data_IF_786935408780
#
_entry.id   IF_786935408780
#
_cell.length_a   1.000
_cell.length_b   1.000
_cell.length_c   1.000
_cell.angle_alpha   90.00
_cell.angle_beta   90.00
_cell.angle_gamma   90.00
#
_symmetry.space_group_name_H-M   'P 1'
#
loop_
_entity.id
_entity.type
_entity.pdbx_description
1 polymer ?
#
# COMPACT_ATOMS: atom_id res chain seq x y z
N UNK A 1 13.33 -7.17 0.12
CA UNK A 1 13.50 -6.18 1.38
C UNK A 1 11.75 -6.17 2.28
N UNK A 2 11.12 -6.10 1.57
CA UNK A 2 9.65 -5.80 2.36
C UNK A 2 8.62 -6.91 1.97
N UNK A 3 9.07 -8.13 1.90
CA UNK A 3 8.65 -9.13 1.79
C UNK A 3 7.93 -9.73 3.35
N UNK A 4 9.25 -9.46 4.09
CA UNK A 4 8.75 -10.25 5.74
C UNK A 4 9.19 -9.55 6.63
N UNK A 5 8.34 -9.36 7.45
CA UNK A 5 8.48 -8.29 8.16
C UNK A 5 9.54 -8.52 9.33
N UNK A 6 10.00 -9.61 9.73
CA UNK A 6 10.96 -9.84 10.52
C UNK A 6 12.06 -8.84 9.92
N UNK A 7 12.29 -8.33 8.54
CA UNK A 7 13.51 -7.82 8.09
C UNK A 7 13.30 -6.12 8.36
N UNK A 8 11.88 -5.73 8.82
CA UNK A 8 11.53 -4.58 8.90
C UNK A 8 12.35 -3.86 9.82
N UNK A 9 13.23 -2.57 9.75
CA UNK A 9 13.54 -1.79 11.08
C UNK A 9 12.71 -0.57 11.02
N UNK A 10 11.78 -0.45 12.33
CA UNK A 10 10.84 0.73 12.45
C UNK A 10 11.41 1.65 12.47
N UNK A 11 11.35 3.29 12.01
CA UNK A 11 11.88 3.83 12.39
C UNK A 11 10.72 5.22 13.54
N UNK A 12 9.99 4.73 13.37
CA UNK A 12 8.83 5.90 13.92
C UNK A 12 7.70 5.69 14.09
N UNK A 13 7.20 5.51 14.85
CA UNK A 13 5.33 5.38 15.26
C UNK A 13 4.97 6.69 16.15
N UNK A 14 3.79 7.29 14.95
CA UNK A 14 3.05 8.56 15.00
C UNK A 14 1.58 8.08 15.53
N UNK A 15 1.35 8.76 16.27
CA UNK A 15 -0.40 8.62 16.88
C UNK A 15 -0.87 10.27 16.53
N UNK A 16 -1.74 9.97 14.75
CA UNK A 16 -2.33 11.32 14.67
C UNK A 16 -4.01 11.27 14.57
N UNK A 17 -4.58 12.24 15.44
CA UNK A 17 -6.19 12.14 15.49
C UNK A 17 -6.65 12.20 14.41
N UNK A 18 -5.67 13.29 13.20
CA UNK A 18 -6.96 13.37 12.20
C UNK A 18 -6.15 13.58 10.80
N UNK A 19 -6.10 12.09 10.43
CA UNK A 19 -5.23 12.77 8.42
C UNK A 19 -5.59 13.85 8.08
N UNK A 20 -4.07 14.48 7.87
CA UNK A 20 -4.12 15.46 7.33
C UNK A 20 -2.57 15.65 7.26
N UNK A 21 -2.45 16.00 6.05
CA UNK A 21 -0.96 16.33 5.26
C UNK A 21 -0.23 17.22 5.78
N UNK A 22 -0.81 18.45 6.53
CA UNK A 22 -0.21 19.33 7.36
C UNK A 22 0.24 18.86 8.22
N UNK A 23 -0.63 18.44 9.08
CA UNK A 23 -0.46 17.86 10.68
C UNK A 23 0.88 16.63 10.42
N UNK A 24 0.47 16.30 9.98
CA UNK A 24 1.86 14.94 9.37
C UNK A 24 3.10 15.42 9.38
N UNK A 25 3.42 17.14 8.40
CA UNK A 25 4.24 17.52 8.02
C UNK A 25 4.73 18.06 9.23
N UNK A 26 3.70 18.96 10.16
CA UNK A 26 4.18 19.52 11.47
C UNK A 26 4.63 18.65 12.46
N UNK A 27 4.64 17.21 12.30
CA UNK A 27 4.46 16.42 13.78
C UNK A 27 5.92 15.63 13.37
N UNK A 28 6.23 15.88 11.98
CA UNK A 28 7.38 15.42 11.85
C UNK A 28 8.96 16.14 12.19
N UNK A 29 9.61 15.55 13.26
CA UNK A 29 10.79 16.34 13.84
C UNK A 29 12.08 16.78 12.45
N UNK A 30 12.93 17.81 12.98
CA UNK A 30 13.11 18.40 12.20
C UNK A 30 14.97 17.44 12.14
N UNK A 31 15.10 16.71 13.02
CA UNK A 31 16.15 16.06 13.04
C UNK A 31 16.41 14.80 12.74
N UNK A 32 14.80 14.36 12.18
CA UNK A 32 14.56 13.00 11.75
C UNK A 32 14.84 13.25 10.06
N UNK A 33 14.20 14.48 9.68
CA UNK A 33 14.62 14.86 8.28
C UNK A 33 16.10 14.78 7.86
N UNK A 34 17.00 15.91 8.74
CA UNK A 34 18.21 15.80 8.79
C UNK A 34 19.24 14.48 8.80
N UNK A 35 18.54 13.25 9.87
CA UNK A 35 19.46 12.36 9.81
C UNK A 35 18.98 11.51 8.39
N UNK A 36 17.66 11.34 7.66
CA UNK A 36 17.65 11.03 6.43
C UNK A 36 18.48 11.59 5.27
N UNK A 37 18.80 13.15 5.69
CA UNK A 37 19.26 13.38 4.49
C UNK A 37 20.94 13.36 4.80
N UNK A 38 21.69 13.13 5.98
CA UNK A 38 22.91 12.47 6.43
C UNK A 38 22.95 11.20 5.87
N UNK A 39 22.01 10.38 5.43
CA UNK A 39 22.68 9.20 4.84
C UNK A 39 22.84 8.72 3.97
N UNK A 40 22.07 10.09 2.81
CA UNK A 40 22.67 9.73 1.12
C UNK A 40 24.53 9.92 1.27
N UNK A 41 25.13 10.88 2.26
CA UNK A 41 26.16 10.06 1.71
C UNK A 41 26.91 9.46 3.41
N UNK A 42 27.58 7.97 3.21
CA UNK A 42 28.42 7.50 4.28
C UNK A 42 29.36 7.27 3.74
N UNK A 43 30.34 8.03 4.94
CA UNK A 43 31.72 7.51 4.63
C UNK A 43 32.24 6.45 5.52
N UNK A 44 32.47 5.42 4.25
CA UNK A 44 32.56 3.97 4.70
C UNK A 44 33.98 3.82 5.71
N UNK A 45 35.24 4.93 4.66
CA UNK A 45 36.46 4.90 5.26
C UNK A 45 36.63 6.13 4.98
N UNK A 46 37.94 6.77 5.68
CA UNK A 46 38.29 8.12 5.80
C UNK A 46 38.66 8.64 4.11
N UNK A 47 38.81 7.47 3.45
CA UNK A 47 38.78 7.76 1.66
C UNK A 47 38.05 7.78 1.09
N UNK A 48 36.55 6.45 1.38
CA UNK A 48 35.56 6.19 0.46
C UNK A 48 34.19 6.71 1.18
N UNK A 49 33.65 7.55 0.11
CA UNK A 49 32.01 8.46 0.28
C UNK A 49 31.37 7.24 -0.52
N UNK A 50 30.29 6.82 -0.07
CA UNK A 50 29.18 6.11 -0.84
C UNK A 50 28.12 6.99 -0.63
N UNK A 51 27.49 7.32 -2.13
CA UNK A 51 26.35 8.12 -2.69
C UNK A 51 25.15 6.80 -1.88
N UNK A 52 24.19 7.14 -0.80
CA UNK A 52 23.10 6.33 -0.75
C UNK A 52 22.06 6.02 -1.35
N UNK A 53 21.24 5.91 -2.04
CA UNK A 53 20.00 6.19 -3.00
C UNK A 53 18.84 5.45 -2.35
N UNK A 54 18.23 6.07 -1.54
CA UNK A 54 16.92 5.91 -0.57
C UNK A 54 15.78 6.10 -1.78
N UNK A 55 15.04 5.08 -1.30
CA UNK A 55 13.76 5.12 -2.30
C UNK A 55 12.23 4.48 -1.26
N UNK A 56 11.32 5.61 -2.01
CA UNK A 56 10.26 5.35 -0.72
C UNK A 56 9.47 4.38 -1.81
N UNK A 57 8.45 3.65 -0.85
CA UNK A 57 7.42 2.54 -1.13
C UNK A 57 6.71 2.65 -0.31
N UNK A 58 5.23 2.33 -0.52
CA UNK A 58 3.57 1.90 0.13
C UNK A 58 2.05 2.21 -1.10
N UNK A 59 1.41 2.28 -0.58
CA UNK A 59 0.61 2.17 -1.51
C UNK A 59 0.24 3.47 -2.14
N UNK A 60 -1.07 3.41 -3.09
CA UNK A 60 -1.46 4.85 -4.07
C UNK A 60 -1.38 6.26 -3.08
N UNK A 61 -2.22 5.51 -2.05
CA UNK A 61 -2.83 6.81 -1.39
C UNK A 61 -1.74 7.06 -0.13
N UNK A 62 -0.76 6.40 0.27
CA UNK A 62 0.23 7.23 1.14
C UNK A 62 1.38 7.63 -0.30
N UNK A 63 1.67 7.64 -1.74
CA UNK A 63 1.97 8.03 -2.66
C UNK A 63 1.50 9.92 -2.78
N UNK A 64 0.43 9.76 -2.42
CA UNK A 64 -0.99 10.96 -2.76
C UNK A 64 0.04 11.99 -1.86
N UNK A 65 -0.36 11.19 -0.15
CA UNK A 65 0.27 12.23 0.73
C UNK A 65 1.81 12.53 0.76
N UNK A 66 2.46 11.27 0.82
CA UNK A 66 3.97 11.90 0.51
C UNK A 66 4.11 12.72 -0.48
N UNK A 67 3.20 12.75 -2.30
CA UNK A 67 3.73 13.92 -3.15
C UNK A 67 3.08 15.55 -2.69
N UNK A 68 2.37 14.95 -1.92
CA UNK A 68 0.94 16.50 -1.31
C UNK A 68 -0.35 17.31 -2.55
N UNK A 69 -0.54 15.68 -3.10
CA UNK A 69 -1.21 15.23 -4.57
C UNK A 69 -3.38 15.31 -3.98
N UNK A 70 -3.54 15.70 -5.43
CA UNK A 70 -5.20 15.34 -5.08
C UNK A 70 -6.04 14.30 -4.97
N UNK A 71 -5.34 13.67 -4.91
CA UNK A 71 -5.60 11.66 -5.31
C UNK A 71 -6.46 11.87 -6.32
N UNK A 72 -7.10 10.26 -6.56
CA UNK A 72 -7.36 9.49 -7.60
C UNK A 72 -8.81 10.67 -7.94
N UNK A 73 -9.54 11.13 -7.52
CA UNK A 73 -10.80 11.81 -7.56
C UNK A 73 -10.31 13.24 -8.94
N UNK A 74 -9.29 13.67 -8.86
CA UNK A 74 -8.23 14.76 -9.89
C UNK A 74 -8.49 14.42 -11.60
N UNK A 75 -8.41 16.00 -11.77
CA UNK A 75 -8.29 16.06 -13.36
C UNK A 75 -6.61 14.71 -13.57
N UNK A 76 -6.14 14.93 -12.51
CA UNK A 76 -4.27 14.24 -12.95
C UNK A 76 -3.85 13.49 -11.87
N UNK A 77 -4.96 12.07 -12.14
CA UNK A 77 -4.63 11.50 -10.64
C UNK A 77 -3.16 10.51 -10.57
N UNK A 78 -2.93 10.48 -11.80
CA UNK A 78 -1.26 9.86 -11.73
C UNK A 78 -0.49 10.47 -10.75
N UNK A 79 0.45 9.88 -9.70
CA UNK A 79 1.60 10.16 -8.76
C UNK A 79 2.78 10.39 -9.89
N UNK A 80 2.50 9.50 -10.59
CA UNK A 80 4.22 10.02 -11.99
C UNK A 80 4.36 10.60 -12.67
N UNK A 81 2.92 11.08 -13.28
CA UNK A 81 2.45 12.00 -14.29
C UNK A 81 1.48 12.84 -14.45
N UNK A 82 1.86 13.72 -15.32
CA UNK A 82 0.56 14.92 -15.48
C UNK A 82 -0.14 14.59 -16.60
N UNK A 83 -0.74 13.00 -16.50
CA UNK A 83 -1.52 12.31 -17.66
C UNK A 83 -3.11 13.02 -16.74
N UNK A 84 -4.02 13.67 -18.02
CA UNK A 84 -5.50 13.68 -17.82
C UNK A 84 -5.97 12.09 -18.11
N UNK A 85 -6.97 12.63 -16.48
CA UNK A 85 -7.49 10.97 -16.66
C UNK A 85 -8.58 10.70 -17.63
N UNK A 86 -8.93 11.15 -18.76
CA UNK A 86 -9.37 11.15 -20.07
C UNK A 86 -8.68 10.43 -20.35
N UNK A 87 -7.33 10.81 -20.89
CA UNK A 87 -6.21 9.78 -21.92
C UNK A 87 -5.68 8.72 -20.38
N UNK A 88 -5.92 8.80 -19.49
CA UNK A 88 -5.70 7.69 -18.83
C UNK A 88 -5.20 6.31 -19.47
N UNK A 89 -5.46 5.73 -20.05
CA UNK A 89 -5.68 4.69 -21.16
C UNK A 89 -4.30 4.64 -22.66
N UNK A 90 -3.78 5.84 -22.68
CA UNK A 90 -3.12 6.17 -23.74
C UNK A 90 -1.50 5.28 -23.65
N UNK A 91 -1.06 4.64 -24.56
CA UNK A 91 -0.35 3.58 -23.99
C UNK A 91 0.74 3.69 -25.32
N UNK A 92 0.37 4.09 -26.32
CA UNK A 92 1.01 3.96 -27.54
C UNK A 92 1.39 5.71 -27.88
N UNK A 93 2.23 5.89 -28.63
CA UNK A 93 3.22 7.39 -28.99
C UNK A 93 2.03 7.41 -30.58
N UNK A 94 1.93 8.65 -30.18
CA UNK A 94 0.90 9.77 -31.28
C UNK A 94 -0.62 8.88 -31.24
N UNK A 95 -1.07 8.49 -30.21
CA UNK A 95 -2.50 8.44 -29.97
C UNK A 95 -3.68 9.66 -30.22
N UNK A 96 -4.31 9.08 -31.72
CA UNK A 96 -5.14 10.04 -31.52
C UNK A 96 -6.09 10.28 -30.35
N UNK A 97 -6.95 10.95 -30.31
CA UNK A 97 -7.99 11.16 -28.94
C UNK A 97 -9.21 12.24 -30.02
N UNK A 98 -9.84 11.98 -29.89
CA UNK A 98 -11.10 13.28 -29.75
C UNK A 98 -11.58 13.93 -28.09
N UNK A 99 -11.48 15.18 -28.36
CA UNK A 99 -12.08 16.19 -27.20
C UNK A 99 -13.23 16.81 -27.33
N UNK A 100 -13.96 16.61 -26.67
CA UNK A 100 -15.03 17.58 -27.13
C UNK A 100 -14.81 19.00 -26.36
N UNK A 101 -14.12 19.91 -26.48
CA UNK A 101 -14.50 21.55 -26.30
C UNK A 101 -15.54 22.53 -26.57
N UNK A 102 -15.58 23.13 -25.68
CA UNK A 102 -16.73 24.38 -25.70
C UNK A 102 -16.04 25.96 -26.52
N UNK A 103 -16.65 25.48 -27.93
CA UNK A 103 -16.10 26.85 -28.61
C UNK A 103 -17.49 28.10 -28.51
N UNK A 104 -17.20 29.23 -28.16
CA UNK A 104 -18.20 30.57 -28.20
C UNK A 104 -17.97 31.00 -26.49
N UNK A 105 -18.71 32.43 -26.88
CA UNK A 105 -18.94 32.86 -25.34
C UNK A 105 -20.83 33.04 -25.19
N UNK A 106 -20.97 32.81 -23.69
CA UNK A 106 -22.62 32.99 -23.54
C UNK A 106 -23.16 31.68 -23.88
N UNK A 107 -24.66 31.98 -24.11
CA UNK A 107 -25.70 31.84 -24.39
C UNK A 107 -25.56 31.15 -25.99
N UNK A 108 -24.19 31.01 -26.81
CA UNK A 108 -23.75 30.54 -28.13
C UNK A 108 -22.51 29.45 -27.78
N UNK A 109 -22.02 28.73 -26.76
CA UNK A 109 -21.20 27.88 -26.55
C UNK A 109 -21.80 26.25 -27.35
N UNK A 110 -20.98 26.37 -28.34
CA UNK A 110 -21.17 24.94 -29.07
C UNK A 110 -20.07 23.83 -29.39
N UNK A 111 -20.84 22.89 -28.79
CA UNK A 111 -19.42 21.91 -28.76
C UNK A 111 -18.97 21.31 -29.94
N UNK A 112 -17.41 21.50 -29.84
CA UNK A 112 -16.67 21.29 -31.16
C UNK A 112 -16.22 20.04 -30.98
N UNK A 113 -16.07 19.05 -31.66
CA UNK A 113 -14.42 17.78 -31.66
C UNK A 113 -13.14 18.51 -32.07
N UNK A 114 -12.34 19.17 -31.26
CA UNK A 114 -10.81 18.22 -31.47
C UNK A 114 -10.44 17.53 -31.78
N UNK A 115 -9.14 17.10 -32.25
CA UNK A 115 -8.41 15.96 -32.23
C UNK A 115 -7.41 16.34 -31.93
N UNK A 116 -7.03 15.80 -30.93
CA UNK A 116 -5.36 15.94 -29.48
C UNK A 116 -4.77 14.46 -30.49
N UNK A 117 -3.48 15.00 -30.29
CA UNK A 117 -2.63 14.04 -30.36
C UNK A 117 -1.74 14.16 -29.19
N UNK A 118 -1.88 12.42 -28.10
CA UNK A 118 -1.37 12.44 -26.97
C UNK A 118 -0.67 10.84 -26.78
N UNK A 119 0.46 11.32 -25.93
CA UNK A 119 1.67 10.29 -25.95
C UNK A 119 1.95 9.66 -24.74
N UNK A 120 2.30 8.59 -24.51
CA UNK A 120 2.70 7.69 -22.77
C UNK A 120 3.68 8.66 -22.42
N UNK A 121 3.22 8.76 -21.44
CA UNK A 121 3.98 9.63 -20.20
C UNK A 121 5.08 8.65 -19.51
N UNK A 122 6.08 9.34 -18.86
CA UNK A 122 6.92 8.76 -18.27
C UNK A 122 7.05 9.07 -16.14
N UNK A 123 7.44 8.11 -16.15
CA UNK A 123 7.94 8.23 -14.53
C UNK A 123 9.01 9.26 -13.87
N UNK A 124 10.15 9.38 -15.00
CA UNK A 124 11.46 9.71 -14.88
C UNK A 124 11.85 10.76 -15.93
N UNK A 125 11.21 10.81 -16.91
CA UNK A 125 11.11 12.22 -18.12
C UNK A 125 10.26 13.18 -17.94
N UNK A 126 10.86 14.61 -17.71
CA UNK A 126 9.98 15.35 -17.10
C UNK A 126 9.16 16.08 -18.94
N UNK A 127 10.22 15.68 -19.84
CA UNK A 127 9.67 15.99 -21.32
C UNK A 127 8.08 15.15 -21.92
N UNK A 128 8.19 14.16 -21.17
CA UNK A 128 7.31 13.20 -21.42
C UNK A 128 6.16 13.13 -20.00
N UNK A 129 5.76 14.36 -19.56
CA UNK A 129 5.25 14.50 -18.60
C UNK A 129 5.64 13.91 -17.53
N UNK A 130 6.36 13.38 -17.07
CA UNK A 130 7.04 13.18 -15.51
C UNK A 130 6.53 14.31 -14.54
N UNK A 131 6.50 13.88 -13.36
CA UNK A 131 6.24 15.30 -12.41
C UNK A 131 7.46 15.30 -12.08
N UNK A 132 8.01 16.53 -11.76
CA UNK A 132 8.73 17.04 -10.60
C UNK A 132 8.20 18.10 -10.00
N UNK A 133 9.39 18.17 -8.24
CA UNK A 133 8.78 19.21 -7.37
C UNK A 133 9.21 20.48 -8.06
N UNK A 134 10.15 20.65 -8.82
CA UNK A 134 9.75 22.25 -9.50
C UNK A 134 8.28 22.78 -10.09
N UNK A 135 7.99 21.93 -10.90
CA UNK A 135 6.68 21.68 -11.20
C UNK A 135 5.70 22.14 -10.43
N UNK A 136 5.50 21.42 -9.23
CA UNK A 136 4.83 21.25 -8.03
C UNK A 136 4.85 22.72 -7.73
N UNK A 137 6.30 23.56 -7.15
CA UNK A 137 6.34 24.84 -6.44
C UNK A 137 5.51 25.88 -7.22
N UNK A 138 5.86 25.94 -8.38
CA UNK A 138 5.32 27.18 -9.31
C UNK A 138 4.08 26.87 -9.07
N UNK A 139 3.44 25.68 -9.40
CA UNK A 139 1.31 25.68 -9.31
C UNK A 139 0.89 26.19 -8.20
N UNK A 140 2.05 25.64 -7.14
CA UNK A 140 1.10 26.10 -5.63
C UNK A 140 1.49 27.55 -5.24
N UNK A 141 2.56 28.06 -5.80
CA UNK A 141 2.64 29.53 -6.08
C UNK A 141 1.42 30.39 -6.67
N UNK A 142 1.61 30.04 -7.67
CA UNK A 142 -0.02 30.72 -8.32
C UNK A 142 -1.09 30.14 -8.05
N UNK A 143 -1.42 29.27 -7.57
CA UNK A 143 -2.97 28.66 -6.77
C UNK A 143 -2.83 29.90 -5.49
N UNK A 144 -1.53 30.32 -4.65
CA UNK A 144 -1.67 30.78 -3.77
C UNK A 144 -1.92 32.47 -4.20
N UNK A 145 -1.23 33.16 -5.48
CA UNK A 145 -1.15 34.07 -5.89
C UNK A 145 -2.92 34.12 -6.41
N UNK A 146 -3.36 33.70 -7.42
CA UNK A 146 -4.38 33.91 -8.14
C UNK A 146 -5.79 33.51 -7.87
N UNK A 147 -5.66 32.30 -6.48
CA UNK A 147 -6.85 32.00 -6.15
C UNK A 147 -7.76 30.74 -7.15
N UNK A 148 -6.41 30.62 -7.98
CA UNK A 148 -6.86 29.77 -9.66
C UNK A 148 -6.73 28.26 -8.97
N UNK A 149 -8.20 27.12 -9.80
CA UNK A 149 -7.65 25.95 -9.04
C UNK A 149 -6.57 25.27 -9.58
N UNK A 150 -5.91 24.51 -9.12
CA UNK A 150 -4.65 23.92 -9.48
C UNK A 150 -4.97 22.76 -10.39
N UNK A 151 -4.32 23.19 -11.72
CA UNK A 151 -5.12 22.56 -12.81
C UNK A 151 -3.93 20.79 -12.81
N UNK A 152 -2.86 20.76 -12.35
CA UNK A 152 -2.29 19.65 -12.36
C UNK A 152 -2.41 19.02 -10.95
N UNK A 153 -3.29 19.20 -10.08
CA UNK A 153 -3.46 18.32 -8.92
C UNK A 153 -2.51 18.43 -7.55
N UNK A 154 -1.74 19.27 -7.68
CA UNK A 154 -1.18 19.56 -6.52
C UNK A 154 -1.84 20.57 -5.34
N UNK A 155 -1.97 19.72 -4.00
CA UNK A 155 -2.76 20.19 -2.94
C UNK A 155 -1.90 21.52 -1.90
N UNK A 156 -0.55 20.63 -1.51
CA UNK A 156 0.33 21.05 -0.46
C UNK A 156 1.63 20.96 -0.55
N UNK A 157 2.77 21.23 0.28
CA UNK A 157 3.89 20.96 0.46
C UNK A 157 4.28 19.46 0.28
N UNK A 158 5.11 18.76 0.11
CA UNK A 158 5.23 17.63 -0.11
C UNK A 158 5.44 17.66 1.65
N UNK A 159 5.42 16.02 1.98
CA UNK A 159 5.32 15.71 3.35
C UNK A 159 7.17 15.74 3.93
N UNK A 160 8.06 15.20 2.86
CA UNK A 160 9.19 15.69 3.29
C UNK A 160 10.07 16.66 2.94
N UNK A 161 9.51 17.80 2.25
CA UNK A 161 10.19 18.75 1.84
C UNK A 161 10.83 18.44 0.12
N UNK A 162 11.81 19.10 0.07
CA UNK A 162 12.53 18.56 -1.23
C UNK A 162 13.54 17.41 -1.43
N UNK A 163 13.71 16.35 -0.24
CA UNK A 163 14.28 15.38 0.07
C UNK A 163 13.58 14.42 -0.70
N UNK A 164 12.77 14.08 -1.48
CA UNK A 164 12.62 12.91 -2.14
C UNK A 164 12.06 13.41 -3.61
N UNK A 165 12.37 13.12 -4.99
CA UNK A 165 11.77 12.99 -6.18
C UNK A 165 10.53 12.41 -6.23
N UNK A 166 9.70 12.40 -7.09
CA UNK A 166 8.38 11.45 -7.83
C UNK A 166 9.09 10.35 -8.08
N UNK A 167 10.48 10.51 -8.94
CA UNK A 167 11.05 9.32 -8.93
C UNK A 167 12.11 8.52 -8.22
N UNK A 168 11.66 9.32 -6.89
CA UNK A 168 12.40 8.08 -5.81
C UNK A 168 11.37 7.34 -5.25
N UNK A 169 9.80 7.34 -5.69
CA UNK A 169 8.99 6.59 -5.00
C UNK A 169 8.77 5.31 -6.26
N UNK A 170 8.55 4.32 -5.55
CA UNK A 170 8.56 2.76 -6.14
C UNK A 170 7.54 2.48 -6.28
N UNK A 171 6.47 1.98 -6.91
CA UNK A 171 5.08 0.90 -7.26
C UNK A 171 5.38 0.28 -6.09
N UNK A 172 3.63 -0.15 -5.45
CA UNK A 172 3.15 -0.80 -4.43
C UNK A 172 2.98 -2.07 -5.20
N UNK A 173 3.64 -3.35 -5.82
CA UNK A 173 2.96 -4.36 -6.40
C UNK A 173 1.84 -5.54 -5.69
N UNK A 174 1.95 -5.06 -4.80
CA UNK A 174 0.68 -5.84 -3.47
C UNK A 174 -0.53 -5.22 -3.93
N UNK A 175 -0.50 -3.63 -3.39
CA UNK A 175 -1.88 -2.99 -3.39
C UNK A 175 -2.09 -2.73 -4.90
N UNK A 176 -1.16 -2.60 -5.72
CA UNK A 176 -1.77 -2.34 -7.41
C UNK A 176 -2.52 -4.13 -7.82
N UNK A 177 -1.96 -4.94 -7.22
CA UNK A 177 -2.68 -6.31 -7.69
C UNK A 177 -3.66 -6.41 -6.87
N UNK A 178 -4.19 -5.72 -5.51
CA UNK A 178 -5.63 -5.97 -4.73
C UNK A 178 -6.30 -4.90 -5.39
N UNK A 179 -6.19 -4.04 -5.72
CA UNK A 179 -7.35 -2.87 -6.81
C UNK A 179 -7.49 -3.24 -7.56
N UNK A 180 -6.29 -4.33 -8.65
CA UNK A 180 -7.14 -4.12 -10.35
C UNK A 180 -7.75 -5.34 -10.32
N UNK A 181 -7.77 -6.54 -9.31
CA UNK A 181 -8.76 -7.22 -8.92
C UNK A 181 -9.83 -7.21 -8.42
N UNK A 182 -9.98 -6.13 -7.50
CA UNK A 182 -10.97 -5.27 -7.73
C UNK A 182 -11.88 -4.46 -8.47
N UNK A 183 -11.12 -3.88 -9.16
CA UNK A 183 -11.59 -3.17 -10.39
C UNK A 183 -12.39 -3.95 -11.34
N UNK A 184 -11.80 -5.68 -11.79
CA UNK A 184 -12.30 -6.53 -12.85
C UNK A 184 -12.85 -7.12 -12.33
N UNK A 185 -13.10 -7.63 -10.95
CA UNK A 185 -14.88 -7.87 -10.06
C UNK A 185 -15.57 -7.30 -9.99
N UNK A 186 -15.41 -5.93 -9.89
CA UNK A 186 -16.54 -5.15 -9.72
C UNK A 186 -17.10 -4.72 -11.11
N UNK A 187 -16.30 -4.63 -12.10
CA UNK A 187 -16.93 -4.51 -13.52
C UNK A 187 -17.31 -5.89 -14.22
N UNK A 188 -17.31 -7.27 -14.01
CA UNK A 188 -17.64 -8.30 -13.83
C UNK A 188 -19.25 -8.79 -13.38
N UNK A 189 -18.99 -7.97 -12.61
CA UNK A 189 -20.15 -8.20 -11.48
C UNK A 189 -21.55 -7.46 -11.82
N UNK A 190 -20.70 -5.90 -12.41
CA UNK A 190 -21.86 -4.98 -13.10
C UNK A 190 -22.28 -5.39 -14.25
N UNK A 191 -21.43 -6.04 -15.03
CA UNK A 191 -21.88 -6.67 -16.23
C UNK A 191 -22.81 -8.09 -16.14
N UNK A 192 -22.32 -8.89 -15.32
CA UNK A 192 -23.57 -10.00 -14.37
C UNK A 192 -24.86 -9.24 -14.32
N UNK A 193 -24.81 -8.43 -13.77
CA UNK A 193 -26.28 -7.30 -13.36
C UNK A 193 -27.06 -7.17 -14.58
N UNK A 194 -26.66 -6.72 -15.36
CA UNK A 194 -27.02 -6.51 -16.63
C UNK A 194 -27.77 -7.71 -17.36
N UNK A 195 -29.16 -7.98 -17.15
CA UNK A 195 -29.70 -9.12 -17.88
C UNK A 195 -30.95 -9.02 -18.80
N UNK A 196 -31.23 -7.30 -19.48
CA UNK A 196 -32.05 -6.91 -20.26
C UNK A 196 -33.42 -7.23 -19.89
N UNK A 197 -33.51 -7.65 -18.25
CA UNK A 197 -35.13 -8.00 -18.02
C UNK A 197 -35.33 -6.94 -17.24
N UNK A 198 -36.60 -6.84 -17.11
CA UNK A 198 -37.22 -5.82 -16.24
C UNK A 198 -38.15 -6.82 -14.83
N UNK A 199 -38.17 -5.62 -13.89
CA UNK A 199 -39.55 -6.57 -12.62
C UNK A 199 -39.16 -8.23 -12.65
N UNK A 200 -40.05 -9.01 -12.05
CA UNK A 200 -39.52 -10.13 -11.16
C UNK A 200 -38.63 -10.85 -12.09
N UNK A 201 -38.63 -11.18 -13.48
CA UNK A 201 -37.74 -12.01 -14.00
C UNK A 201 -36.54 -11.49 -13.73
N UNK A 202 -35.91 -10.43 -13.58
CA UNK A 202 -34.55 -9.64 -13.52
C UNK A 202 -34.46 -10.13 -12.23
N UNK A 203 -34.89 -10.03 -11.22
CA UNK A 203 -35.03 -10.26 -9.78
C UNK A 203 -34.54 -11.62 -10.00
N UNK A 204 -35.16 -12.91 -10.56
CA UNK A 204 -34.96 -14.17 -10.26
C UNK A 204 -33.88 -14.46 -11.13
N UNK A 205 -33.49 -14.02 -12.22
CA UNK A 205 -31.92 -14.08 -13.04
C UNK A 205 -30.71 -13.61 -11.84
N UNK A 206 -30.95 -12.44 -11.43
CA UNK A 206 -29.53 -12.38 -10.25
C UNK A 206 -29.83 -12.95 -9.39
N UNK A 207 -30.78 -13.88 -8.85
CA UNK A 207 -30.91 -14.51 -7.48
C UNK A 207 -29.88 -15.88 -7.60
N UNK A 208 -30.33 -16.03 -9.16
CA UNK A 208 -29.43 -17.75 -9.70
C UNK A 208 -28.31 -17.41 -10.24
N UNK A 209 -27.85 -16.22 -10.28
CA UNK A 209 -26.08 -15.71 -10.68
C UNK A 209 -25.51 -15.33 -9.23
N UNK A 210 -26.22 -15.23 -8.27
CA UNK A 210 -25.96 -14.67 -6.98
C UNK A 210 -25.57 -16.15 -6.23
N UNK A 211 -26.27 -16.98 -6.82
CA UNK A 211 -26.26 -18.49 -5.85
C UNK A 211 -25.10 -19.11 -6.41
N UNK A 212 -24.50 -19.20 -7.57
CA UNK A 212 -24.04 -19.52 -8.25
C UNK A 212 -22.34 -19.08 -7.85
N UNK A 213 -21.78 -17.56 -7.93
CA UNK A 213 -21.56 -17.00 -7.30
C UNK A 213 -20.62 -17.11 -5.63
N UNK A 214 -21.59 -17.25 -5.26
CA UNK A 214 -21.71 -17.83 -3.25
C UNK A 214 -21.62 -19.19 -3.33
N UNK A 215 -22.07 -20.02 -4.45
CA UNK A 215 -21.19 -21.53 -4.46
C UNK A 215 -19.58 -21.88 -4.69
N UNK A 216 -19.46 -20.71 -5.79
CA UNK A 216 -18.21 -20.66 -6.49
C UNK A 216 -17.15 -20.23 -4.88
N UNK A 217 -17.29 -18.96 -4.43
CA UNK A 217 -16.81 -18.26 -3.43
C UNK A 217 -16.56 -19.59 -2.19
N UNK A 218 -18.09 -20.63 -1.58
CA UNK A 218 -17.53 -21.26 -0.78
C UNK A 218 -16.50 -22.43 -1.22
N UNK A 219 -16.85 -22.77 -2.80
CA UNK A 219 -15.91 -23.84 -3.06
C UNK A 219 -14.01 -23.63 -3.46
N UNK A 220 -14.06 -22.05 -3.40
CA UNK A 220 -12.41 -21.48 -3.74
C UNK A 220 -11.82 -21.10 -2.38
N UNK A 221 -12.84 -19.95 -1.91
CA UNK A 221 -12.30 -19.32 -0.14
C UNK A 221 -12.89 -19.82 0.68
N UNK A 222 -14.04 -20.66 0.67
CA UNK A 222 -14.52 -20.86 2.08
C UNK A 222 -15.34 -19.95 2.79
N UNK A 223 -15.92 -18.88 2.01
CA UNK A 223 -16.87 -17.87 2.45
C UNK A 223 -18.38 -17.85 2.34
N UNK A 224 -19.28 -18.20 2.99
CA UNK A 224 -20.46 -18.35 2.91
C UNK A 224 -21.37 -16.85 2.26
N UNK A 225 -21.96 -16.48 1.34
CA UNK A 225 -22.56 -15.42 1.63
C UNK A 225 -21.90 -14.14 1.74
N UNK A 226 -20.81 -14.56 0.48
CA UNK A 226 -19.62 -13.59 0.21
C UNK A 226 -20.17 -12.41 -0.81
N UNK A 227 -21.34 -12.63 -1.82
CA UNK A 227 -21.87 -11.62 -2.78
C UNK A 227 -23.52 -11.55 -2.29
N UNK A 228 -23.92 -10.73 -2.10
CA UNK A 228 -25.42 -10.18 -1.87
C UNK A 228 -25.88 -9.35 -2.76
N UNK A 229 -27.64 -9.12 -3.53
CA UNK A 229 -28.18 -8.28 -3.72
C UNK A 229 -27.84 -6.56 -3.14
N UNK A 230 -27.42 -5.51 -3.85
CA UNK A 230 -28.06 -4.53 -3.11
C UNK A 230 -28.91 -3.28 -4.16
N UNK A 231 -29.93 -2.78 -3.47
CA UNK A 231 -30.60 -2.12 -4.33
C UNK A 231 -30.45 -0.36 -4.56
N UNK A 232 -30.07 0.51 -5.31
CA UNK A 232 -29.99 1.56 -5.34
C UNK A 232 -30.68 2.51 -6.38
N UNK A 233 -31.28 3.51 -6.20
CA UNK A 233 -32.86 3.92 -7.08
C UNK A 233 -33.33 2.80 -8.07
N UNK A 234 -34.05 1.87 -7.35
CA UNK A 234 -34.97 0.95 -8.02
C UNK A 234 -34.15 -0.71 -8.82
N UNK A 235 -32.41 0.09 -8.78
CA UNK A 235 -31.75 -0.76 -9.40
C UNK A 235 -31.06 -1.81 -9.13
N UNK A 236 -31.48 -3.36 -8.93
CA UNK A 236 -30.69 -4.48 -8.10
C UNK A 236 -29.51 -4.47 -9.03
N UNK A 237 -28.60 -4.87 -7.98
CA UNK A 237 -26.87 -5.19 -8.35
C UNK A 237 -26.59 -5.95 -7.29
N UNK A 238 -25.69 -7.22 -7.92
CA UNK A 238 -24.63 -7.84 -7.36
C UNK A 238 -23.45 -7.34 -6.44
N UNK A 239 -23.03 -7.26 -5.18
CA UNK A 239 -22.47 -6.87 -4.58
C UNK A 239 -21.52 -7.53 -3.96
N UNK A 240 -19.90 -7.88 -3.67
CA UNK A 240 -19.52 -7.99 -2.69
C UNK A 240 -19.96 -7.54 -1.35
N UNK A 241 -19.83 -8.18 -0.09
CA UNK A 241 -20.35 -8.15 1.20
C UNK A 241 -18.90 -7.55 2.11
N UNK A 242 -17.74 -7.65 1.25
CA UNK A 242 -16.13 -7.27 1.71
C UNK A 242 -15.36 -6.98 0.78
N UNK A 243 -13.97 -6.93 1.53
CA UNK A 243 -13.01 -7.03 0.14
C UNK A 243 -11.75 -8.45 0.10
N UNK A 244 -11.65 -8.88 -0.45
CA UNK A 244 -10.76 -10.02 -0.55
C UNK A 244 -9.55 -9.70 0.01
N UNK A 245 -8.88 -10.32 0.34
CA UNK A 245 -7.29 -10.09 1.23
C UNK A 245 -6.46 -11.28 -0.34
N UNK A 246 -5.14 -10.49 -0.19
CA UNK A 246 -4.91 -11.00 -1.63
C UNK A 246 -4.29 -12.54 -1.84
N UNK A 247 -4.46 -13.50 -0.94
CA UNK A 247 -4.50 -14.82 -1.11
C UNK A 247 -5.55 -15.28 -1.46
N UNK A 248 -6.83 -14.49 -0.90
CA UNK A 248 -7.99 -15.21 -1.25
C UNK A 248 -8.17 -14.65 -2.82
N UNK A 249 -8.41 -13.95 -3.50
CA UNK A 249 -8.34 -13.24 -4.72
C UNK A 249 -7.43 -14.28 -5.48
N UNK A 250 -6.14 -14.64 -5.45
CA UNK A 250 -5.45 -15.46 -6.57
C UNK A 250 -6.77 -17.24 -6.61
N UNK A 251 -7.26 -17.78 -4.78
CA UNK A 251 -7.96 -18.56 -5.28
C UNK A 251 -9.43 -18.24 -5.68
N UNK A 252 -9.87 -16.76 -5.75
CA UNK A 252 -11.03 -16.57 -6.23
C UNK A 252 -10.91 -17.04 -8.02
N UNK A 253 -10.47 -16.22 -8.53
CA UNK A 253 -10.67 -16.58 -9.97
C UNK A 253 -9.76 -18.01 -10.40
N UNK A 254 -9.92 -19.16 -9.94
CA UNK A 254 -9.42 -20.44 -10.49
C UNK A 254 -9.85 -20.78 -11.96
N UNK A 255 -9.39 -21.69 -12.77
CA UNK A 255 -10.27 -21.91 -14.12
C UNK A 255 -11.46 -22.32 -14.04
N UNK A 256 -12.54 -22.71 -12.95
CA UNK A 256 -13.51 -22.47 -12.63
C UNK A 256 -14.30 -21.70 -12.34
N UNK A 257 -14.09 -20.50 -12.25
CA UNK A 257 -14.54 -19.07 -12.14
C UNK A 257 -15.56 -18.97 -13.20
N UNK A 258 -17.08 -18.80 -12.87
CA UNK A 258 -18.25 -19.43 -13.99
C UNK A 258 -18.62 -18.10 -14.89
N UNK A 259 -17.51 -17.82 -15.55
CA UNK A 259 -17.81 -16.59 -16.70
C UNK A 259 -19.17 -16.20 -17.35
N UNK A 260 -19.39 -17.80 -17.80
CA UNK A 260 -20.27 -18.25 -19.11
C UNK A 260 -21.66 -18.29 -18.54
N UNK A 261 -21.55 -18.67 -17.16
CA UNK A 261 -22.98 -18.74 -16.17
C UNK A 261 -23.08 -16.99 -15.50
N UNK A 262 -22.37 -16.38 -15.53
CA UNK A 262 -22.63 -15.02 -15.19
C UNK A 262 -22.95 -13.71 -16.17
N UNK A 263 -22.49 -13.74 -17.20
CA UNK A 263 -22.27 -13.00 -18.48
C UNK A 263 -22.92 -13.24 -19.44
N UNK A 264 -24.51 -13.28 -20.12
CA UNK A 264 -24.86 -13.68 -20.94
C UNK A 264 -24.20 -13.25 -22.62
N UNK A 265 -23.05 -12.44 -22.85
CA UNK A 265 -22.87 -12.13 -23.64
C UNK A 265 -20.98 -12.84 -23.73
N UNK A 266 -21.28 -13.51 -24.75
CA UNK A 266 -20.42 -14.39 -24.97
C UNK A 266 -19.26 -14.39 -25.14
N UNK A 267 -19.01 -12.93 -26.21
CA UNK A 267 -17.45 -12.37 -26.46
C UNK A 267 -17.14 -11.46 -25.11
N UNK A 268 -17.99 -10.78 -24.51
CA UNK A 268 -17.52 -10.27 -23.26
C UNK A 268 -17.27 -11.44 -22.25
N UNK A 269 -17.89 -12.01 -22.12
CA UNK A 269 -17.71 -13.18 -21.05
C UNK A 269 -15.68 -13.95 -21.33
N UNK A 270 -15.68 -13.94 -22.22
CA UNK A 270 -14.37 -14.65 -23.16
C UNK A 270 -13.24 -13.20 -22.92
N UNK A 271 -13.89 -12.42 -23.43
CA UNK A 271 -12.73 -11.48 -22.93
C UNK A 271 -12.35 -11.24 -21.50
N UNK A 272 -13.20 -11.07 -20.68
CA UNK A 272 -13.45 -10.87 -19.35
C UNK A 272 -12.45 -12.07 -18.62
N UNK A 273 -12.36 -13.22 -19.22
CA UNK A 273 -12.09 -14.62 -18.82
C UNK A 273 -10.05 -14.32 -19.29
N UNK A 274 -9.98 -13.56 -20.50
CA UNK A 274 -8.93 -13.75 -21.32
C UNK A 274 -8.16 -13.03 -20.32
N UNK A 275 -8.76 -11.44 -20.00
CA UNK A 275 -8.07 -10.30 -18.83
C UNK A 275 -7.14 -10.92 -18.09
N UNK A 276 -8.45 -11.57 -17.45
CA UNK A 276 -8.00 -11.99 -16.12
C UNK A 276 -6.39 -12.60 -15.72
N UNK A 277 -7.03 -13.91 -16.89
CA UNK A 277 -5.64 -14.86 -17.51
C UNK A 277 -4.27 -14.11 -17.71
N UNK A 278 -4.47 -13.10 -18.15
CA UNK A 278 -3.48 -11.97 -18.30
C UNK A 278 -2.81 -11.22 -17.61
N UNK A 279 -3.96 -10.61 -16.68
CA UNK A 279 -3.31 -10.30 -15.31
C UNK A 279 -2.75 -11.13 -14.33
N UNK A 280 -3.42 -12.70 -14.41
CA UNK A 280 -2.13 -13.12 -13.57
C UNK A 280 -0.73 -13.41 -14.00
N UNK A 281 -1.04 -13.19 -15.46
CA UNK A 281 0.71 -14.20 -15.98
C UNK A 281 1.01 -12.69 -15.61
N UNK A 282 1.03 -12.01 -15.90
CA UNK A 282 1.17 -10.32 -15.37
C UNK A 282 2.39 -10.40 -14.15
N UNK A 283 1.26 -11.03 -13.11
CA UNK A 283 1.65 -11.23 -11.73
C UNK A 283 2.73 -11.86 -11.43
N UNK A 284 2.63 -13.03 -12.32
CA UNK A 284 3.74 -13.77 -11.83
C UNK A 284 5.11 -13.92 -12.69
N UNK A 285 4.64 -12.68 -13.75
CA UNK A 285 6.13 -12.25 -14.39
C UNK A 285 6.79 -11.39 -13.17
N UNK A 286 6.02 -10.51 -13.10
CA UNK A 286 6.85 -9.52 -11.82
C UNK A 286 7.22 -10.54 -10.35
N UNK A 287 7.31 -11.72 -10.45
CA UNK A 287 7.74 -12.49 -9.27
C UNK A 287 9.34 -13.29 -10.22
N UNK A 288 9.01 -13.08 -11.45
CA UNK A 288 10.51 -13.92 -11.88
C UNK A 288 11.57 -13.15 -11.49
N UNK A 289 12.69 -13.70 -12.07
CA UNK A 289 14.08 -12.75 -11.75
C UNK A 289 13.86 -11.87 -13.36
N UNK A 290 14.37 -10.50 -12.58
CA UNK A 290 14.02 -9.08 -13.85
C UNK A 290 14.93 -9.49 -15.09
N UNK A 291 16.43 -10.24 -14.81
CA UNK A 291 16.62 -10.86 -16.03
C UNK A 291 16.00 -11.43 -17.48
N UNK A 292 15.08 -12.46 -16.84
CA UNK A 292 13.85 -13.04 -17.58
C UNK A 292 13.05 -12.69 -18.67
N UNK A 293 12.90 -11.50 -17.71
CA UNK A 293 11.34 -11.11 -18.02
C UNK A 293 11.50 -9.21 -18.34
N UNK A 294 12.81 -8.91 -19.13
CA UNK A 294 12.93 -7.48 -19.08
C UNK A 294 12.37 -7.67 -20.77
N UNK A 295 11.39 -6.15 -21.37
CA UNK A 295 11.02 -6.51 -22.79
C UNK A 295 9.69 -6.83 -22.55
N UNK A 296 9.56 -8.03 -22.24
CA UNK A 296 8.34 -8.91 -22.11
C UNK A 296 7.02 -8.06 -21.35
N UNK A 297 7.31 -8.07 -20.11
CA UNK A 297 6.86 -7.24 -19.29
C UNK A 297 5.98 -6.06 -19.71
N UNK A 298 6.47 -5.21 -20.60
CA UNK A 298 6.35 -4.19 -21.21
C UNK A 298 4.85 -4.55 -22.31
N UNK A 299 5.38 -5.37 -23.14
CA UNK A 299 4.30 -5.78 -23.75
C UNK A 299 2.54 -6.42 -23.41
N UNK A 300 2.90 -7.38 -22.66
CA UNK A 300 2.00 -7.86 -21.52
C UNK A 300 1.28 -6.92 -20.79
N UNK A 301 1.71 -5.72 -20.03
CA UNK A 301 1.24 -4.60 -19.30
C UNK A 301 0.14 -3.89 -20.30
N UNK A 302 1.24 -2.93 -21.57
CA UNK A 302 0.28 -2.60 -22.78
C UNK A 302 -1.07 -3.18 -23.35
N UNK A 303 -0.32 -4.41 -23.61
CA UNK A 303 -1.93 -5.21 -24.35
C UNK A 303 -2.66 -5.63 -23.42
N UNK A 304 -2.24 -5.67 -22.15
CA UNK A 304 -3.10 -6.00 -20.76
C UNK A 304 -4.25 -4.48 -20.82
N UNK A 305 -3.75 -3.06 -21.04
CA UNK A 305 -4.64 -2.61 -20.80
C UNK A 305 -5.45 -1.78 -22.10
N UNK A 306 -4.86 -2.54 -23.11
CA UNK A 306 -5.62 -2.69 -24.29
C UNK A 306 -7.27 -3.51 -24.56
N UNK A 307 -6.36 -4.59 -23.81
CA UNK A 307 -7.35 -5.92 -23.83
C UNK A 307 -8.29 -5.69 -22.56
N UNK A 308 -8.21 -4.76 -21.62
CA UNK A 308 -9.35 -4.29 -20.84
C UNK A 308 -10.27 -3.41 -21.10
N UNK A 309 -9.94 -2.36 -22.21
CA UNK A 309 -10.73 -1.42 -23.20
C UNK A 309 -11.48 -1.78 -23.74
N UNK A 310 -11.21 -3.23 -24.57
CA UNK A 310 -11.83 -4.15 -25.71
C UNK A 310 -13.09 -5.03 -25.09
N UNK A 311 -12.79 -5.17 -23.70
CA UNK A 311 -13.06 -6.44 -23.04
C UNK A 311 -15.02 -6.29 -23.23
N UNK A 312 -15.15 -4.77 -23.12
CA UNK A 312 -16.96 -4.32 -23.13
C UNK A 312 -17.17 -4.31 -21.32
N UNK A 313 -16.54 -4.56 -20.65
CA UNK A 313 -16.90 -4.93 -19.05
C UNK A 313 -16.67 -3.25 -18.93
N UNK A 314 -15.86 -2.22 -19.63
CA UNK A 314 -16.15 -0.36 -18.90
C UNK A 314 -14.92 0.08 -19.57
N UNK A 315 -15.39 0.93 -20.47
CA UNK A 315 -15.08 2.05 -21.48
C UNK A 315 -13.65 2.89 -20.85
N UNK A 316 -13.73 3.35 -19.51
CA UNK A 316 -12.66 4.53 -19.00
C UNK A 316 -11.37 3.35 -18.05
N UNK A 317 -10.07 4.28 -17.89
CA UNK A 317 -8.93 3.36 -17.25
C UNK A 317 -9.14 4.39 -15.79
N UNK A 318 -8.77 3.58 -14.49
CA UNK A 318 -8.38 3.85 -13.52
C UNK A 318 -6.94 4.31 -13.48
N UNK A 319 -6.29 4.84 -12.27
CA UNK A 319 -5.43 5.37 -12.17
C UNK A 319 -4.29 3.88 -11.98
N UNK A 320 -4.52 2.71 -11.43
CA UNK A 320 -3.31 1.41 -10.86
C UNK A 320 -4.09 1.07 -12.92
N UNK A 321 -5.10 1.06 -13.78
CA UNK A 321 -4.64 0.83 -15.27
C UNK A 321 -3.36 1.42 -15.47
N UNK A 322 -3.58 2.88 -15.79
CA UNK A 322 -2.88 3.87 -15.96
C UNK A 322 -1.39 3.44 -15.55
N UNK A 323 -1.04 3.10 -14.29
CA UNK A 323 0.34 2.70 -13.60
C UNK A 323 1.07 1.72 -14.29
N UNK A 324 -0.27 0.57 -14.43
CA UNK A 324 0.34 -0.55 -15.26
C UNK A 324 0.84 -0.39 -16.65
N UNK A 325 -0.14 0.26 -17.38
CA UNK A 325 0.34 0.33 -19.05
C UNK A 325 1.31 1.13 -19.40
N UNK A 326 1.68 2.37 -18.62
CA UNK A 326 2.50 3.30 -18.94
C UNK A 326 3.95 2.78 -17.99
N UNK A 327 3.93 2.69 -16.61
CA UNK A 327 4.70 3.45 -15.84
C UNK A 327 5.69 1.79 -15.31
N UNK A 328 4.53 1.03 -15.42
CA UNK A 328 5.46 -0.64 -14.79
C UNK A 328 6.38 -1.28 -15.31
N UNK A 329 6.40 -1.35 -16.73
CA UNK A 329 7.70 -1.69 -17.56
C UNK A 329 8.90 -0.67 -16.81
N UNK A 330 8.74 1.32 -16.82
CA UNK A 330 9.62 1.85 -16.75
C UNK A 330 10.50 1.73 -15.28
N UNK A 331 9.76 1.51 -14.25
CA UNK A 331 10.20 1.00 -13.12
C UNK A 331 10.60 -0.26 -12.47
N UNK A 332 10.20 -1.64 -13.77
CA UNK A 332 10.56 -2.62 -14.01
C UNK A 332 12.44 -2.23 -14.38
N UNK A 333 12.28 -1.46 -14.88
CA UNK A 333 13.71 -1.21 -15.65
C UNK A 333 14.51 -0.23 -14.70
N UNK A 334 14.52 0.13 -13.79
CA UNK A 334 15.03 1.20 -12.84
C UNK A 334 15.15 0.16 -11.53
N UNK A 335 14.51 -0.22 -11.43
CA UNK A 335 13.92 -0.96 -9.69
C UNK A 335 13.77 -2.14 -9.93
N UNK A 336 14.27 -2.67 -8.41
CA UNK A 336 13.29 -4.77 -8.46
C UNK A 336 12.02 -4.22 -7.59
N UNK A 337 10.98 -4.61 -8.81
CA UNK A 337 9.24 -4.49 -8.57
C UNK A 337 9.14 -5.74 -7.46
N UNK A 338 9.57 -6.68 -6.96
CA UNK A 338 9.60 -7.89 -6.10
C UNK A 338 10.24 -7.45 -4.49
N UNK A 339 10.81 -6.28 -4.91
CA UNK A 339 11.22 -5.97 -3.03
C UNK A 339 10.39 -5.13 -2.66
N UNK A 340 9.24 -4.38 -3.63
CA UNK A 340 7.77 -3.69 -3.37
C UNK A 340 6.94 -3.68 -3.08
N UNK A 341 6.71 -4.90 -3.04
CA UNK A 341 5.37 -5.78 -2.50
C UNK A 341 4.70 -5.67 -0.97
N UNK A 342 5.46 -5.09 -0.42
CA UNK A 342 4.76 -4.28 0.66
C UNK A 342 4.25 -5.46 2.13
N UNK A 343 4.19 -6.42 1.66
CA UNK A 343 3.57 -7.49 2.38
C UNK A 343 4.16 -7.92 4.00
N UNK A 344 5.25 -7.37 3.72
CA UNK A 344 6.40 -7.13 5.60
C UNK A 344 5.44 -6.25 6.59
N UNK A 345 5.53 -4.81 5.94
CA UNK A 345 4.50 -3.73 6.08
C UNK A 345 3.17 -3.85 6.81
N UNK A 346 2.11 -4.55 5.71
CA UNK A 346 1.04 -5.01 6.10
C UNK A 346 0.57 -5.89 7.27
N UNK A 347 2.06 -7.37 7.10
CA UNK A 347 2.24 -8.12 8.73
C UNK A 347 2.43 -7.24 9.67
N UNK A 348 3.22 -6.37 9.96
CA UNK A 348 3.72 -5.53 10.92
C UNK A 348 2.80 -4.85 11.49
N UNK A 349 1.51 -4.02 10.74
CA UNK A 349 0.56 -3.66 10.79
C UNK A 349 -0.70 -4.11 11.51
N UNK A 350 -0.64 -5.34 11.54
CA UNK A 350 -1.52 -6.31 11.87
C UNK A 350 -1.36 -7.03 12.96
N UNK A 351 -0.02 -6.99 13.16
CA UNK A 351 0.60 -7.28 14.78
C UNK A 351 0.53 -5.41 16.00
N UNK A 352 1.11 -4.74 15.07
CA UNK A 352 0.84 -3.33 16.23
C UNK A 352 -0.49 -3.21 16.26
N UNK A 353 -1.53 -3.65 15.20
CA UNK A 353 -2.98 -3.26 15.80
C UNK A 353 -3.11 -4.35 16.61
N UNK A 354 -3.17 -5.75 17.14
CA UNK A 354 -3.51 -6.54 17.87
C UNK A 354 -2.47 -5.66 19.13
N UNK A 355 -1.12 -5.69 19.15
CA UNK A 355 -0.61 -5.03 20.70
C UNK A 355 -1.16 -3.65 20.78
N UNK A 356 -2.07 -2.86 20.25
CA UNK A 356 -2.59 -1.31 20.77
C UNK A 356 -3.74 -1.63 21.14
N UNK A 357 -4.43 -2.41 21.04
CA UNK A 357 -5.83 -2.89 21.17
C UNK A 357 -5.71 -3.79 22.03
N UNK A 358 -4.68 -5.05 22.03
CA UNK A 358 -5.08 -6.16 23.56
C UNK A 358 -4.44 -5.81 24.70
N UNK A 359 -3.94 -4.59 24.70
CA UNK A 359 -3.58 -3.96 26.69
C UNK A 359 -5.00 -4.19 27.59
N UNK A 360 -5.28 -5.09 28.05
CA UNK A 360 -6.65 -5.28 28.90
C UNK A 360 -6.20 -3.86 29.98
N UNK A 361 -4.94 -3.59 30.65
CA UNK A 361 -4.50 -2.09 30.93
C UNK A 361 -4.29 -1.69 29.57
N UNK A 362 -4.74 -0.62 28.97
CA UNK A 362 -4.16 0.20 27.83
C UNK A 362 -2.65 1.01 28.61
N UNK A 363 -1.26 0.32 28.18
CA UNK A 363 -0.38 0.61 28.32
C UNK A 363 -0.48 2.39 28.55
N UNK A 364 0.40 2.54 30.00
CA UNK A 364 0.69 4.16 30.04
C UNK A 364 1.20 5.02 28.95
N UNK A 365 1.67 3.99 27.78
CA UNK A 365 2.56 4.62 26.57
C UNK A 365 2.29 3.13 25.94
N UNK A 366 1.31 3.09 24.66
CA UNK A 366 0.86 2.50 24.05
C UNK A 366 1.79 2.41 22.71
N UNK A 367 2.16 3.47 22.25
CA UNK A 367 3.73 3.56 21.24
C UNK A 367 5.11 3.08 21.13
N UNK A 368 5.43 3.50 22.54
CA UNK A 368 6.48 2.37 23.23
C UNK A 368 6.39 1.25 23.72
N UNK A 369 5.54 0.84 23.88
CA UNK A 369 5.17 -1.01 23.90
C UNK A 369 5.21 -1.38 22.21
N UNK A 370 4.69 -1.14 21.51
CA UNK A 370 4.33 -1.18 19.99
C UNK A 370 6.00 -1.37 19.68
N UNK A 371 6.89 -0.03 19.58
CA UNK A 371 7.86 0.11 18.83
C UNK A 371 9.14 -0.49 19.93
N UNK A 372 9.46 -1.23 20.72
CA UNK A 372 10.06 -2.54 21.55
C UNK A 372 9.49 -3.75 21.04
N UNK A 373 7.95 -3.84 20.63
CA UNK A 373 7.68 -5.24 20.58
C UNK A 373 8.15 -5.23 19.13
N UNK A 374 8.27 -4.53 18.28
CA UNK A 374 8.65 -4.48 16.76
C UNK A 374 11.12 -4.81 17.13
N UNK A 375 11.18 -3.86 17.49
CA UNK A 375 12.68 -4.15 18.07
C UNK A 375 12.91 -5.45 17.99
N UNK A 376 12.38 -5.90 19.49
CA UNK A 376 12.50 -7.31 19.93
C UNK A 376 12.39 -8.43 18.49
N UNK A 377 11.34 -8.30 18.18
CA UNK A 377 11.54 -8.98 16.85
C UNK A 377 12.37 -9.17 15.83
N UNK A 378 13.23 -7.82 15.58
CA UNK A 378 14.77 -7.22 15.00
C UNK A 378 15.88 -8.48 15.59
N UNK A 379 16.11 -7.95 16.80
CA UNK A 379 17.17 -8.25 17.69
C UNK A 379 17.32 -10.10 17.43
N UNK A 380 15.77 -11.17 17.29
CA UNK A 380 15.54 -12.31 16.80
C UNK A 380 16.40 -12.61 15.64
N UNK A 381 16.64 -11.85 14.94
CA UNK A 381 17.29 -11.85 13.66
C UNK A 381 18.92 -11.75 13.25
N UNK A 382 19.43 -11.61 14.72
CA UNK A 382 21.14 -11.22 14.41
C UNK A 382 21.53 -12.08 15.65
N UNK A 383 22.38 -12.60 14.91
CA UNK A 383 23.48 -14.03 14.92
C UNK A 383 24.42 -13.94 16.13
N UNK A 384 24.98 -12.51 15.43
CA UNK A 384 25.66 -11.92 16.88
C UNK A 384 25.45 -11.68 18.01
N UNK A 385 25.71 -12.28 19.02
CA UNK A 385 25.24 -11.16 20.10
C UNK A 385 25.95 -10.24 20.72
N UNK A 386 26.21 -9.51 20.36
CA UNK A 386 26.74 -8.01 20.17
C UNK A 386 26.00 -6.70 19.46
N UNK A 387 25.73 -7.43 18.22
CA UNK A 387 24.43 -7.01 17.60
C UNK A 387 23.13 -6.80 17.98
N UNK A 388 22.88 -7.42 18.64
CA UNK A 388 21.95 -8.19 19.61
C UNK A 388 21.57 -6.61 20.63
N UNK A 389 22.88 -7.38 21.62
CA UNK A 389 23.06 -6.18 22.58
C UNK A 389 22.83 -4.72 22.11
N UNK A 390 23.41 -4.24 20.90
CA UNK A 390 23.25 -3.10 20.65
C UNK A 390 21.73 -2.34 20.25
N UNK A 391 21.47 -3.70 19.39
CA UNK A 391 19.85 -3.17 19.05
C UNK A 391 18.61 -3.51 20.51
N UNK A 392 18.72 -4.29 21.25
CA UNK A 392 18.09 -4.26 22.55
C UNK A 392 18.85 -2.40 23.04
N UNK A 393 19.87 -1.75 23.20
CA UNK A 393 20.15 -0.47 23.74
C UNK A 393 19.20 0.40 23.39
N UNK A 394 19.18 0.57 21.40
CA UNK A 394 18.79 0.72 20.81
C UNK A 394 16.98 1.16 21.10
N UNK A 395 16.92 -0.06 20.81
CA UNK A 395 15.13 -0.64 21.73
C UNK A 395 14.47 0.22 22.96
N UNK A 396 15.62 0.59 23.40
CA UNK A 396 15.42 0.98 24.78
C UNK A 396 15.42 2.31 24.86
N UNK A 397 16.08 3.29 24.04
CA UNK A 397 16.50 4.46 23.64
C UNK A 397 15.63 5.19 22.75
N UNK A 398 15.54 4.49 21.55
CA UNK A 398 15.27 5.44 20.38
C UNK A 398 13.36 5.32 19.74
N UNK A 399 12.77 5.56 21.00
CA UNK A 399 11.55 6.34 21.19
C UNK A 399 11.65 7.97 21.10
N UNK A 400 11.43 8.60 19.89
CA UNK A 400 11.17 10.14 19.90
C UNK A 400 9.45 10.28 20.96
N UNK A 401 9.82 10.23 22.10
CA UNK A 401 9.18 10.42 22.57
C UNK A 401 8.52 11.81 22.78
N UNK A 402 7.13 11.95 23.06
CA UNK A 402 6.01 12.96 22.46
C UNK A 402 6.85 14.36 23.32
N UNK A 403 6.90 15.63 22.11
CA UNK A 403 7.11 16.76 22.67
C UNK A 403 6.47 17.08 23.78
N UNK A 404 6.29 17.15 25.08
CA UNK A 404 5.27 17.64 26.13
C UNK A 404 5.73 19.23 26.05
N UNK A 405 4.69 19.69 24.99
CA UNK A 405 4.05 21.38 25.08
C UNK A 405 4.33 21.57 27.08
N UNK A 406 4.83 21.06 27.59
CA UNK A 406 4.53 21.92 28.80
C UNK A 406 5.56 22.74 29.44
N UNK A 407 5.57 23.90 28.91
CA UNK A 407 6.15 24.89 29.79
C UNK A 407 6.20 25.17 30.72
N UNK A 408 6.77 24.49 31.99
CA UNK A 408 6.47 24.90 33.33
C UNK A 408 7.45 24.96 34.09
N UNK A 409 7.53 25.77 34.96
CA UNK A 409 9.12 26.58 35.24
C UNK A 409 9.62 25.61 36.29
N UNK A 410 10.91 25.69 36.72
CA UNK A 410 11.94 25.84 37.70
C UNK A 410 11.60 25.17 39.12
N UNK A 411 11.98 23.72 39.25
CA UNK A 411 12.69 23.56 40.47
C UNK A 411 14.57 23.07 40.68
N UNK A 412 15.26 23.33 41.08
CA UNK A 412 16.54 23.57 41.50
C UNK A 412 17.23 22.34 41.96
N UNK A 413 18.35 22.31 41.75
CA UNK A 413 19.49 21.65 41.96
C UNK A 413 19.40 20.18 43.21
N UNK A 414 19.93 19.03 42.84
CA UNK A 414 21.28 18.76 43.68
C UNK A 414 22.24 17.49 43.19
N UNK A 415 23.49 17.76 43.65
CA UNK A 415 25.10 16.97 42.86
C UNK A 415 24.93 15.55 43.87
N UNK A 416 25.24 14.31 43.31
CA UNK A 416 26.16 13.47 44.24
C UNK A 416 26.43 12.45 42.92
N UNK A 417 27.45 12.15 43.04
CA UNK A 417 28.66 11.28 42.13
C UNK A 417 28.47 9.74 43.35
N UNK A 418 28.71 8.94 41.90
CA UNK A 418 29.84 7.91 43.07
C UNK A 418 30.07 7.17 41.94
N UNK A 419 31.52 7.16 41.10
CA UNK A 419 32.43 6.39 40.26
C UNK A 419 32.43 5.04 41.40
N UNK A 420 32.62 3.84 40.20
CA UNK A 420 33.97 2.85 41.07
C UNK A 420 34.07 2.16 39.83
N UNK A 421 34.95 1.87 39.83
CA UNK A 421 35.92 1.20 38.81
C UNK A 421 35.81 -0.07 38.97
N UNK A 422 36.59 -0.60 37.61
CA UNK A 422 37.14 -2.00 37.80
C UNK A 422 37.45 -3.26 38.27
N UNK A 423 37.20 -4.09 37.73
CA UNK A 423 37.90 -5.55 37.89
C UNK A 423 37.15 -6.73 37.33
N UNK A 424 38.19 -8.11 36.53
CA UNK A 424 38.89 -7.88 35.89
C UNK A 424 38.53 -9.67 35.42
N UNK A 425 39.35 -9.91 34.45
CA UNK A 425 39.69 -10.87 33.75
C UNK A 425 39.05 -12.79 34.09
N UNK A 426 38.44 -13.17 32.92
CA UNK A 426 38.84 -14.59 33.36
C UNK A 426 39.03 -15.12 31.60
N UNK A 427 40.26 -14.92 31.38
CA UNK A 427 40.83 -16.46 29.87
C UNK A 427 39.82 -18.07 30.23
N UNK A 428 39.55 -18.29 29.03
CA UNK A 428 38.88 -20.04 29.30
C UNK A 428 38.85 -20.07 27.71
N UNK A 429 40.42 -20.99 27.22
CA UNK A 429 40.52 -21.46 26.28
C UNK A 429 40.09 -22.69 26.27
N UNK A 430 39.28 -23.38 24.66
CA UNK A 430 39.63 -24.76 24.22
C UNK A 430 39.01 -24.88 22.88
N UNK A 431 39.36 -24.96 21.70
CA UNK A 431 39.65 -26.14 20.47
C UNK A 431 38.68 -26.57 19.98
N UNK A 432 38.32 -26.27 18.43
CA UNK A 432 38.28 -27.00 17.70
C UNK A 432 37.34 -28.22 17.34
N UNK A 433 36.22 -28.14 16.73
CA UNK A 433 35.95 -29.67 15.89
C UNK A 433 34.81 -29.13 14.68
N UNK A 434 35.15 -29.56 13.63
CA UNK A 434 34.61 -29.41 12.22
C UNK A 434 33.52 -30.55 12.44
N UNK A 435 32.33 -30.24 11.89
CA UNK A 435 31.74 -31.41 11.43
C UNK A 435 30.30 -30.79 10.45
N UNK A 436 30.01 -31.10 8.99
CA UNK A 436 29.09 -30.67 8.48
C UNK A 436 27.73 -31.26 8.57
N UNK A 437 26.82 -30.14 8.76
CA UNK A 437 25.67 -30.71 8.70
C UNK A 437 24.51 -30.07 7.12
N UNK A 438 24.57 -31.13 6.37
CA UNK A 438 23.46 -30.45 5.35
C UNK A 438 21.86 -29.59 5.52
N UNK A 439 21.73 -28.62 4.76
CA UNK A 439 20.76 -28.05 4.83
C UNK A 439 19.89 -28.97 4.03
N UNK A 440 18.53 -29.27 4.58
CA UNK A 440 17.46 -29.21 3.74
C UNK A 440 16.25 -28.36 4.81
N UNK A 441 16.37 -27.18 3.27
CA UNK A 441 14.83 -26.40 3.64
C UNK A 441 13.71 -26.70 3.82
N UNK A 442 12.83 -27.14 4.57
CA UNK A 442 11.23 -27.39 4.28
C UNK A 442 10.58 -26.60 5.72
N UNK A 443 10.70 -24.99 4.99
CA UNK A 443 9.81 -24.07 5.45
C UNK A 443 8.53 -24.49 5.65
N UNK A 444 7.62 -25.11 6.31
CA UNK A 444 6.21 -25.38 6.47
C UNK A 444 6.22 -25.31 8.43
N UNK A 445 6.17 -24.32 9.17
CA UNK A 445 6.16 -23.95 10.43
C UNK A 445 4.45 -23.14 10.59
N UNK A 446 3.56 -23.91 11.66
CA UNK A 446 2.64 -23.77 12.34
C UNK A 446 3.12 -22.52 12.82
N UNK A 447 1.86 -21.32 13.09
CA UNK A 447 2.01 -20.17 13.78
C UNK A 447 1.01 -20.31 14.83
N UNK A 448 0.25 -20.98 15.52
CA UNK A 448 -0.48 -21.20 15.99
C UNK A 448 -0.27 -21.60 17.92
N UNK A 449 1.03 -21.62 18.20
CA UNK A 449 1.44 -22.16 19.59
C UNK A 449 1.98 -20.35 20.33
N UNK A 450 1.08 -19.96 20.81
CA UNK A 450 1.49 -18.73 21.98
C UNK A 450 2.50 -19.89 23.11
N UNK A 451 3.19 -19.30 23.77
CA UNK A 451 4.13 -20.05 25.06
C UNK A 451 3.22 -19.92 26.03
N UNK A 452 2.88 -21.38 26.18
CA UNK A 452 1.81 -21.77 27.47
C UNK A 452 2.29 -20.95 28.84
N UNK A 453 2.32 -19.75 29.44
CA UNK A 453 2.10 -19.63 30.61
C UNK A 453 2.74 -20.18 31.59
N UNK A 454 3.12 -20.94 32.09
CA UNK A 454 2.72 -21.26 33.79
C UNK A 454 2.13 -20.21 34.67
N UNK A 455 0.87 -20.70 35.16
CA UNK A 455 -0.36 -20.02 35.53
C UNK A 455 0.26 -20.81 37.57
N UNK A 456 0.87 -20.18 38.65
CA UNK A 456 0.97 -20.45 39.58
C UNK A 456 -0.31 -20.19 40.07
N UNK A 457 -0.73 -21.06 40.99
CA UNK A 457 -2.25 -21.00 41.64
C UNK A 457 -2.06 -20.50 42.97
N UNK A 458 -2.87 -19.65 42.98
CA UNK A 458 -3.56 -19.66 44.36
C UNK A 458 -4.59 -19.74 44.55
N UNK A 459 -4.90 -20.71 45.65
CA UNK A 459 -6.46 -20.73 45.85
C UNK A 459 -7.15 -19.62 46.68
N UNK A 460 -7.81 -19.12 46.26
CA UNK A 460 -9.43 -18.83 46.76
C UNK A 460 -9.26 -17.92 48.01
N UNK A 461 -10.53 -17.19 47.98
CA UNK A 461 -11.71 -16.75 49.16
C UNK A 461 -12.31 -15.87 48.51
N UNK A 462 -13.74 -16.02 48.13
CA UNK A 462 -15.19 -15.41 48.58
C UNK A 462 -15.49 -14.23 48.02
N UNK A 463 -16.37 -14.37 46.74
CA UNK A 463 -17.65 -14.03 46.78
C UNK A 463 -18.02 -12.64 46.24
N UNK A 464 -19.08 -12.10 45.50
CA UNK A 464 -19.99 -11.03 45.57
C UNK A 464 -20.48 -11.23 43.88
N UNK A 465 -22.01 -10.87 44.18
CA UNK A 465 -23.08 -10.99 42.79
C UNK A 465 -22.90 -10.06 41.57
N UNK A 466 -23.75 -10.77 40.42
CA UNK A 466 -24.09 -9.88 39.73
C UNK A 466 -24.62 -8.27 39.95
N UNK A 467 -24.03 -7.72 38.91
CA UNK A 467 -25.05 -6.60 38.49
C UNK A 467 -24.76 -6.30 36.78
N UNK A 468 -25.47 -6.66 36.37
CA UNK A 468 -25.76 -6.26 34.65
C UNK A 468 -26.99 -4.84 34.60
N UNK A 469 -25.98 -3.43 34.74
CA UNK A 469 -26.95 -2.28 34.26
C UNK A 469 -26.02 -1.58 33.33
N UNK A 470 -27.02 -1.47 32.35
CA UNK A 470 -27.15 -0.69 31.07
C UNK A 470 -26.31 0.71 31.09
N UNK A 471 -25.84 1.36 30.42
CA UNK A 471 -25.59 2.66 29.91
C UNK A 471 -26.63 3.49 29.02
N UNK A 472 -27.57 4.34 29.47
CA UNK A 472 -28.21 5.48 28.42
C UNK A 472 -27.25 6.43 28.02
N UNK A 473 -27.40 6.80 26.45
CA UNK A 473 -27.14 7.94 25.85
C UNK A 473 -27.01 9.38 26.98
N UNK A 474 -25.92 10.23 26.61
CA UNK A 474 -25.85 11.57 26.86
C UNK A 474 -25.44 11.88 25.74
#
# INVERSE_FOLDING_TARGET
PCQTAKKLVPVGIFEIQKESNELLRKTLPKDFLDSIQSVKYLNVTRKKTVAVKIRLGGDFQNAVYVFGLAGVHCNYPCVFCTQNKSYLHVTERNTECEEEIWVGTGKNKKKQKQKTIVNPTSSYDPTRGARTLKEKRIALEKKEKNKLNNELGYQSEPLFGDLFEFSDYVMDTLHMRLRIFDIILKDILAEASRTGEYEPVHTKKLEEKLEILNKHSIATIGKRFFFKLETENNIKTIVPCGRFSGHLQQSFFVNSFPYEKLIENETISKNAKNLVEKFKFMIQLIRTEKSKRTSVLADVAKSFVKDFRQSGLRTGCTPYMHLIGNHLAEQDENENLTAYDMQGVEKSNGLLSRLYFSSSNRAKTPLRTMMQSLYRRLEMNFTDPNERVEMARYALNGTFDEVDSEEDENVTDTVLNHSVELNKSNEFSTDDSDAEESVIETDDENLDQAPAYISQSYSRTNGCENRWKSFKKA
#
